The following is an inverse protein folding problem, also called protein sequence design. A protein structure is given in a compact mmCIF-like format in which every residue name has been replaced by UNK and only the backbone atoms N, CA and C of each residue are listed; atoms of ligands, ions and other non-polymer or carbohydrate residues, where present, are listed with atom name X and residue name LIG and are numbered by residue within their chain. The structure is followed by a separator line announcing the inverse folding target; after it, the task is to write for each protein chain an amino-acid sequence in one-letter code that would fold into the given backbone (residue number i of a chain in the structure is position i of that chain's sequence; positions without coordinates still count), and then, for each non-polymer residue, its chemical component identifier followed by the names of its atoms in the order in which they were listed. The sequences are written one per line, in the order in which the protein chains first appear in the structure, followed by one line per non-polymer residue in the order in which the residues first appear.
data_IF_603442973693
#
_entry.id   IF_603442973693
#
_cell.length_a   1.000
_cell.length_b   1.000
_cell.length_c   1.000
_cell.angle_alpha   90.00
_cell.angle_beta   90.00
_cell.angle_gamma   90.00
#
_symmetry.space_group_name_H-M   'P 1'
#
loop_
_entity.id
_entity.type
_entity.pdbx_description
1 polymer ?
#
# COMPACT_ATOMS: atom_id res chain seq x y z
N UNK A 1 -16.49 27.01 -51.50
CA UNK A 1 -16.22 25.48 -50.65
C UNK A 1 -15.03 25.75 -49.10
N UNK A 2 -15.36 25.68 -47.89
CA UNK A 2 -14.63 25.91 -47.03
C UNK A 2 -14.74 24.56 -46.75
N UNK A 3 -13.42 23.73 -46.03
CA UNK A 3 -13.77 22.80 -45.47
C UNK A 3 -13.55 22.94 -44.00
N UNK A 4 -14.36 22.85 -43.28
CA UNK A 4 -14.79 22.63 -41.47
C UNK A 4 -13.83 21.83 -41.19
N UNK A 5 -12.48 22.11 -40.67
CA UNK A 5 -11.58 21.46 -40.01
C UNK A 5 -12.10 21.15 -38.55
N UNK A 6 -12.71 20.00 -38.66
CA UNK A 6 -13.59 19.58 -37.08
C UNK A 6 -11.99 19.49 -35.51
N UNK A 7 -12.01 20.60 -34.75
CA UNK A 7 -10.93 20.12 -33.76
C UNK A 7 -11.26 19.13 -32.57
N UNK A 8 -11.11 18.07 -32.97
CA UNK A 8 -11.90 17.04 -31.70
C UNK A 8 -10.77 17.55 -30.55
N UNK A 9 -11.13 18.58 -29.76
CA UNK A 9 -10.66 19.05 -28.27
C UNK A 9 -10.43 17.51 -27.59
N UNK A 10 -9.70 17.10 -27.37
CA UNK A 10 -9.70 16.18 -26.08
C UNK A 10 -9.85 16.86 -24.88
N UNK A 11 -11.56 16.53 -24.39
CA UNK A 11 -12.16 16.79 -23.25
C UNK A 11 -11.10 16.40 -21.87
N UNK A 12 -10.28 16.75 -21.82
CA UNK A 12 -9.51 16.40 -20.24
C UNK A 12 -10.75 17.15 -18.97
N UNK A 13 -11.21 15.95 -19.16
CA UNK A 13 -12.07 16.04 -17.97
C UNK A 13 -11.30 16.24 -16.34
N UNK A 14 -11.52 17.41 -15.72
CA UNK A 14 -11.16 17.36 -15.02
C UNK A 14 -11.46 16.04 -13.71
N UNK A 15 -9.91 15.63 -13.58
CA UNK A 15 -10.17 14.34 -12.85
C UNK A 15 -10.86 14.16 -11.51
N UNK A 16 -12.39 14.40 -11.35
CA UNK A 16 -13.10 14.62 -10.41
C UNK A 16 -12.60 13.40 -9.50
N UNK A 17 -12.53 13.11 -8.49
CA UNK A 17 -12.48 12.45 -7.36
C UNK A 17 -12.94 11.40 -7.40
N UNK A 18 -12.70 9.82 -7.41
CA UNK A 18 -13.80 8.57 -7.58
C UNK A 18 -14.48 8.64 -6.29
N UNK A 19 -15.53 8.78 -6.42
CA UNK A 19 -16.80 8.66 -5.38
C UNK A 19 -17.01 7.46 -5.60
N UNK A 20 -16.17 6.73 -4.34
CA UNK A 20 -16.32 4.93 -3.83
C UNK A 20 -18.36 4.63 -3.55
N UNK A 21 -18.93 4.07 -3.94
CA UNK A 21 -19.70 3.62 -3.75
C UNK A 21 -19.53 2.04 -2.72
N UNK A 22 -19.60 2.44 -1.25
CA UNK A 22 -19.75 1.23 -0.55
C UNK A 22 -20.86 0.23 -0.80
N UNK A 23 -19.85 -0.96 -0.77
CA UNK A 23 -21.59 -2.17 -0.47
C UNK A 23 -22.36 -1.74 0.84
N UNK A 24 -23.47 -2.74 0.55
CA UNK A 24 -24.83 -2.95 1.52
C UNK A 24 -24.01 -3.53 2.64
N UNK A 25 -24.09 -3.19 4.08
CA UNK A 25 -23.40 -4.37 4.71
C UNK A 25 -23.61 -5.81 5.21
N UNK A 26 -24.60 -6.15 4.33
CA UNK A 26 -25.41 -7.90 4.32
C UNK A 26 -24.47 -8.43 3.05
N UNK A 27 -24.01 -7.63 2.55
CA UNK A 27 -23.12 -7.98 0.93
C UNK A 27 -21.41 -8.19 1.76
N UNK A 28 -21.23 -6.79 2.13
CA UNK A 28 -20.03 -6.46 2.77
C UNK A 28 -19.84 -7.13 3.88
N UNK A 29 -21.00 -8.18 4.49
CA UNK A 29 -20.28 -9.21 5.68
C UNK A 29 -20.33 -10.99 5.00
N UNK A 30 -20.71 -11.16 3.56
CA UNK A 30 -20.65 -12.13 3.09
C UNK A 30 -19.63 -12.18 2.32
N UNK A 31 -18.98 -11.22 1.82
CA UNK A 31 -17.71 -11.21 1.08
C UNK A 31 -16.74 -10.90 2.25
N UNK A 32 -16.36 -10.75 3.43
CA UNK A 32 -15.70 -10.97 4.34
C UNK A 32 -15.87 -12.59 4.55
N UNK A 33 -17.40 -12.89 5.14
CA UNK A 33 -16.94 -14.21 5.71
C UNK A 33 -16.23 -15.58 4.05
N UNK A 34 -16.61 -15.08 3.10
CA UNK A 34 -16.02 -15.71 2.08
C UNK A 34 -14.81 -15.83 1.75
N UNK A 35 -13.97 -14.70 2.15
CA UNK A 35 -12.36 -14.46 2.07
C UNK A 35 -11.84 -15.10 3.41
N UNK A 36 -12.47 -14.93 4.68
CA UNK A 36 -12.11 -15.35 6.08
C UNK A 36 -12.13 -16.99 6.17
N UNK A 37 -13.15 -17.72 5.01
CA UNK A 37 -13.05 -19.33 5.06
C UNK A 37 -12.52 -20.09 3.79
N UNK A 38 -11.80 -19.06 3.03
CA UNK A 38 -11.27 -19.31 1.92
C UNK A 38 -9.59 -20.07 2.12
N UNK A 39 -8.69 -19.71 3.40
CA UNK A 39 -7.51 -20.47 3.30
C UNK A 39 -7.57 -20.57 4.64
N UNK A 40 -6.66 -21.76 5.52
CA UNK A 40 -6.40 -21.98 6.44
C UNK A 40 -5.35 -21.10 7.67
N UNK A 41 -4.73 -20.89 6.26
CA UNK A 41 -3.44 -19.46 6.88
C UNK A 41 -4.48 -17.98 7.31
N UNK A 42 -5.73 -17.95 6.81
CA UNK A 42 -6.23 -16.64 7.24
C UNK A 42 -6.14 -15.88 6.03
N UNK A 43 -6.77 -14.71 6.24
CA UNK A 43 -6.86 -13.82 4.72
C UNK A 43 -6.10 -12.56 4.48
N UNK A 44 -4.82 -12.73 4.44
CA UNK A 44 -3.43 -12.26 4.45
C UNK A 44 -2.87 -12.42 3.24
N UNK A 45 -2.67 -11.71 2.59
CA UNK A 45 -2.11 -11.88 1.25
C UNK A 45 -0.86 -11.70 1.54
N UNK A 46 -0.13 -10.65 2.20
CA UNK A 46 1.67 -10.24 1.99
C UNK A 46 1.94 -10.12 3.76
N UNK A 47 3.32 -10.53 4.08
CA UNK A 47 3.93 -9.87 5.06
C UNK A 47 5.26 -9.54 5.26
N UNK A 48 5.88 -8.79 5.69
CA UNK A 48 7.10 -8.19 5.94
C UNK A 48 7.83 -9.66 5.71
N UNK A 49 8.89 -9.22 4.87
CA UNK A 49 10.11 -10.08 4.65
C UNK A 49 10.81 -9.86 6.09
N UNK A 50 11.38 -11.28 6.80
CA UNK A 50 11.90 -11.32 7.78
C UNK A 50 13.59 -12.26 6.80
N UNK A 51 14.51 -11.60 7.33
CA UNK A 51 15.58 -11.68 6.19
C UNK A 51 16.33 -13.08 7.10
N UNK A 52 15.89 -13.27 8.24
CA UNK A 52 16.62 -14.65 9.07
C UNK A 52 16.08 -15.95 8.57
N UNK A 53 14.52 -15.89 8.96
CA UNK A 53 13.69 -16.96 8.74
C UNK A 53 13.77 -16.99 7.30
N UNK A 54 13.77 -16.23 5.92
CA UNK A 54 13.90 -15.82 4.89
C UNK A 54 14.72 -16.62 4.00
N UNK A 55 16.06 -16.17 4.56
CA UNK A 55 16.97 -16.56 4.18
C UNK A 55 17.28 -18.51 3.25
N UNK A 56 16.62 -19.13 3.54
CA UNK A 56 16.77 -20.32 3.07
C UNK A 56 15.95 -20.96 1.99
N UNK A 57 14.70 -20.34 2.19
CA UNK A 57 13.56 -19.70 1.55
C UNK A 57 13.66 -19.08 0.30
N UNK A 58 14.70 -18.15 0.15
CA UNK A 58 14.58 -17.40 -0.81
C UNK A 58 15.71 -17.78 -2.09
N UNK A 59 17.19 -18.70 -1.29
CA UNK A 59 18.13 -19.03 -2.20
C UNK A 59 17.31 -20.29 -2.88
N UNK A 60 16.46 -20.98 -1.84
CA UNK A 60 15.93 -22.43 -2.50
C UNK A 60 14.74 -22.47 -3.92
N UNK A 61 14.17 -21.42 -3.28
CA UNK A 61 12.70 -21.46 -3.96
C UNK A 61 12.65 -20.77 -5.20
N UNK A 62 11.82 -20.93 -6.01
CA UNK A 62 11.11 -20.18 -6.78
C UNK A 62 10.21 -18.67 -6.41
N UNK A 63 11.00 -17.87 -7.03
CA UNK A 63 10.12 -16.72 -6.51
C UNK A 63 9.64 -15.46 -8.06
N UNK A 64 8.85 -14.59 -7.98
CA UNK A 64 8.42 -13.78 -8.92
C UNK A 64 8.33 -12.30 -7.97
N UNK A 65 8.65 -11.44 -8.72
CA UNK A 65 8.69 -9.97 -8.55
C UNK A 65 7.90 -9.00 -8.83
N UNK A 66 7.31 -8.27 -7.62
CA UNK A 66 6.42 -7.10 -8.21
C UNK A 66 7.42 -6.03 -7.30
N UNK A 67 7.53 -4.82 -8.21
CA UNK A 67 7.84 -4.07 -8.13
C UNK A 67 6.50 -2.83 -7.93
N UNK A 68 5.81 -2.46 -7.19
CA UNK A 68 5.08 -1.06 -6.48
C UNK A 68 5.82 0.04 -6.22
N UNK A 69 4.85 1.22 -7.16
CA UNK A 69 5.27 2.55 -7.19
C UNK A 69 4.57 3.46 -6.55
N UNK A 70 3.59 3.34 -5.79
CA UNK A 70 2.21 3.56 -4.86
C UNK A 70 2.10 3.11 -3.76
N UNK A 71 1.89 3.50 -2.83
CA UNK A 71 1.89 2.86 -1.11
C UNK A 71 0.32 2.75 -1.25
N UNK A 72 -0.63 2.14 -2.75
CA UNK A 72 -1.68 1.23 -2.33
C UNK A 72 -1.34 -0.77 -2.32
N UNK A 73 -2.23 -0.62 -0.95
CA UNK A 73 -1.73 -1.86 -0.53
C UNK A 73 -3.12 -3.30 -0.89
N UNK A 74 -2.73 -4.30 -1.34
CA UNK A 74 -3.27 -5.41 -2.01
C UNK A 74 -4.51 -5.60 -0.90
N UNK A 75 -5.53 -6.09 -1.66
CA UNK A 75 -6.91 -6.29 -1.37
C UNK A 75 -7.45 -7.72 -2.03
N UNK A 76 -8.57 -7.86 -1.44
CA UNK A 76 -9.75 -9.39 -2.45
C UNK A 76 -10.68 -8.07 -3.33
N UNK A 77 -10.42 -9.02 -4.37
CA UNK A 77 -11.91 -8.30 -5.29
C UNK A 77 -12.64 -9.73 -5.21
N UNK A 78 -13.81 -9.75 -4.52
CA UNK A 78 -14.65 -10.88 -4.65
C UNK A 78 -16.14 -10.88 -5.80
N UNK A 79 -16.36 -11.32 -5.81
CA UNK A 79 -17.31 -12.12 -6.98
C UNK A 79 -18.98 -13.08 -6.25
N UNK A 80 -19.63 -12.56 -5.87
CA UNK A 80 -20.83 -13.11 -4.75
C UNK A 80 -21.92 -13.61 -6.13
N UNK A 81 -22.51 -14.41 -6.13
CA UNK A 81 -23.67 -14.27 -6.72
C UNK A 81 -25.03 -13.40 -6.76
N UNK A 82 -24.89 -12.90 -8.04
CA UNK A 82 -25.99 -12.13 -8.15
C UNK A 82 -25.43 -10.32 -7.85
N UNK A 83 -24.29 -10.54 -7.10
CA UNK A 83 -23.57 -8.87 -7.29
C UNK A 83 -22.94 -8.49 -7.92
N UNK A 84 -22.67 -7.25 -7.97
CA UNK A 84 -21.71 -6.53 -8.18
C UNK A 84 -20.18 -6.81 -7.57
N UNK A 85 -19.48 -6.30 -8.05
CA UNK A 85 -17.80 -6.84 -7.55
C UNK A 85 -17.52 -6.18 -6.32
N UNK A 86 -17.00 -6.64 -5.37
CA UNK A 86 -16.96 -6.01 -3.83
C UNK A 86 -14.95 -5.94 -3.98
N UNK A 87 -14.34 -4.80 -3.58
CA UNK A 87 -13.44 -4.49 -3.38
C UNK A 87 -12.96 -4.45 -1.62
N UNK A 88 -12.63 -5.95 -1.09
CA UNK A 88 -11.94 -5.60 0.62
C UNK A 88 -10.48 -5.01 0.72
N UNK A 89 -10.22 -4.48 1.49
CA UNK A 89 -8.97 -4.01 1.94
C UNK A 89 -8.57 -5.24 2.79
N UNK A 90 -7.22 -5.50 3.27
CA UNK A 90 -7.03 -5.99 4.43
C UNK A 90 -6.87 -5.60 5.77
N UNK A 91 -6.44 -4.64 5.81
CA UNK A 91 -6.48 -3.83 7.16
C UNK A 91 -7.47 -3.84 7.85
N UNK A 92 -6.87 -4.26 9.15
CA UNK A 92 -8.02 -4.27 10.14
C UNK A 92 -8.73 -2.74 10.73
N UNK A 93 -8.39 -1.46 10.35
CA UNK A 93 -9.13 0.03 10.12
C UNK A 93 -8.91 0.20 8.97
N UNK A 94 -9.48 -0.69 8.03
CA UNK A 94 -9.64 -0.33 6.37
C UNK A 94 -10.81 0.61 6.59
N UNK A 95 -10.73 1.56 5.31
CA UNK A 95 -12.19 2.05 4.48
C UNK A 95 -13.40 0.49 4.29
N UNK A 96 -14.36 0.93 4.35
CA UNK A 96 -16.10 0.38 4.18
C UNK A 96 -15.71 -0.58 3.09
N UNK A 97 -15.97 -1.80 2.80
CA UNK A 97 -15.69 -2.21 1.26
C UNK A 97 -16.35 -1.25 0.37
N UNK A 98 -15.67 -1.53 -0.86
CA UNK A 98 -16.60 -0.85 -2.19
C UNK A 98 -17.20 -1.65 -3.24
N UNK A 99 -18.08 -1.23 -3.98
CA UNK A 99 -18.35 -1.69 -4.91
C UNK A 99 -17.86 -1.54 -6.25
N UNK A 100 -17.85 -2.33 -7.14
CA UNK A 100 -16.92 -1.75 -8.31
C UNK A 100 -17.61 -2.45 -9.65
N UNK A 101 -17.62 -1.31 -10.54
CA UNK A 101 -18.72 -1.69 -11.34
C UNK A 101 -17.99 -1.85 -12.71
N UNK A 102 -17.59 -3.39 -12.42
CA UNK A 102 -16.99 -4.07 -13.88
C UNK A 102 -18.08 -5.16 -14.24
N UNK A 103 -17.70 -4.83 -16.14
CA UNK A 103 -18.64 -6.18 -16.92
C UNK A 103 -17.30 -7.37 -16.59
N UNK A 104 -18.00 -7.88 -15.86
CA UNK A 104 -17.33 -9.30 -15.82
C UNK A 104 -19.09 -10.61 -15.37
N UNK A 105 -18.42 -11.83 -16.35
CA UNK A 105 -19.69 -12.88 -16.43
C UNK A 105 -20.00 -13.70 -14.87
N UNK A 106 -21.29 -13.34 -14.89
CA UNK A 106 -21.89 -13.75 -13.84
C UNK A 106 -21.23 -15.13 -13.21
N UNK A 107 -20.54 -16.53 -14.63
CA UNK A 107 -20.47 -17.73 -13.94
C UNK A 107 -19.11 -17.24 -12.89
N UNK A 108 -18.52 -15.77 -12.26
CA UNK A 108 -17.49 -15.68 -11.49
C UNK A 108 -18.06 -15.93 -9.98
N UNK A 109 -19.24 -15.35 -9.73
CA UNK A 109 -20.22 -15.26 -8.66
C UNK A 109 -21.12 -16.99 -8.66
N UNK A 110 -20.91 -17.72 -9.42
CA UNK A 110 -21.44 -19.18 -9.18
C UNK A 110 -20.47 -19.68 -8.42
N UNK A 111 -21.43 -21.17 -7.97
CA UNK A 111 -20.31 -21.96 -7.01
C UNK A 111 -19.74 -21.76 -5.77
N UNK A 112 -20.29 -20.90 -5.48
CA UNK A 112 -19.79 -20.27 -4.11
C UNK A 112 -19.17 -19.08 -4.05
N UNK A 113 -18.74 -18.48 -5.88
CA UNK A 113 -17.71 -16.93 -5.87
C UNK A 113 -16.61 -17.33 -6.24
N UNK A 114 -16.19 -16.37 -6.07
CA UNK A 114 -14.44 -16.33 -6.36
C UNK A 114 -13.79 -15.21 -6.16
N UNK A 115 -12.72 -15.34 -5.70
CA UNK A 115 -11.73 -14.47 -5.23
C UNK A 115 -10.42 -14.29 -5.91
N UNK A 116 -10.00 -12.57 -6.30
CA UNK A 116 -9.02 -11.91 -7.14
C UNK A 116 -8.35 -11.54 -5.84
N UNK A 117 -6.97 -11.52 -6.30
CA UNK A 117 -5.94 -10.18 -5.30
C UNK A 117 -5.98 -9.20 -6.26
N UNK A 118 -6.13 -8.30 -5.81
CA UNK A 118 -6.10 -6.78 -6.54
C UNK A 118 -5.26 -5.92 -5.51
N UNK A 119 -4.82 -4.82 -6.33
CA UNK A 119 -4.31 -3.53 -5.71
C UNK A 119 -5.25 -2.42 -6.20
N UNK A 120 -6.16 -1.50 -5.83
CA UNK A 120 -7.07 -0.52 -6.04
C UNK A 120 -6.10 0.28 -5.56
N UNK A 121 -5.67 1.78 -6.12
CA UNK A 121 -4.95 2.91 -5.89
C UNK A 121 -6.30 4.29 -6.49
N UNK A 122 -6.78 4.84 -5.19
CA UNK A 122 -7.87 5.66 -5.55
C UNK A 122 -6.87 7.09 -6.25
N UNK A 123 -6.02 7.32 -6.00
CA UNK A 123 -4.96 8.26 -6.20
C UNK A 123 -4.93 8.20 -7.73
N UNK A 124 -4.10 7.26 -7.80
CA UNK A 124 -3.50 7.01 -9.68
C UNK A 124 -4.92 6.56 -10.30
N UNK A 125 -5.77 6.35 -10.16
CA UNK A 125 -7.00 5.94 -10.49
C UNK A 125 -7.16 4.25 -11.35
N UNK A 126 -6.31 3.49 -10.79
CA UNK A 126 -5.78 2.28 -10.95
C UNK A 126 -6.39 0.76 -10.29
N UNK A 127 -6.93 -0.07 -11.06
CA UNK A 127 -7.05 -1.26 -10.24
C UNK A 127 -6.44 -2.58 -11.12
N UNK A 128 -5.15 -2.96 -10.64
CA UNK A 128 -4.34 -3.86 -10.64
C UNK A 128 -4.62 -5.39 -9.81
N UNK A 129 -5.50 -6.43 -10.85
CA UNK A 129 -5.26 -7.47 -10.60
C UNK A 129 -4.18 -8.23 -10.89
N UNK A 130 -4.07 -9.31 -9.84
CA UNK A 130 -2.59 -9.70 -9.62
C UNK A 130 -2.35 -11.32 -9.40
N UNK A 131 -3.36 -11.92 -8.79
CA UNK A 131 -3.75 -13.49 -8.38
C UNK A 131 -4.91 -13.82 -8.61
N UNK A 132 -5.41 -15.36 -7.86
CA UNK A 132 -6.43 -15.85 -7.78
C UNK A 132 -6.58 -16.40 -6.29
N UNK A 133 -6.97 -16.32 -5.43
CA UNK A 133 -7.35 -16.62 -4.16
C UNK A 133 -8.25 -17.89 -3.99
N UNK A 134 -9.05 -17.58 -5.10
CA UNK A 134 -10.09 -18.63 -5.12
C UNK A 134 -11.27 -18.71 -6.40
N UNK A 135 -11.04 -19.82 -6.92
CA UNK A 135 -12.25 -19.69 -8.52
C UNK A 135 -13.56 -20.57 -8.24
N UNK A 136 -14.06 -20.08 -8.33
CA UNK A 136 -15.59 -20.13 -8.39
C UNK A 136 -16.29 -21.40 -7.53
N UNK A 137 -15.81 -21.24 -6.16
CA UNK A 137 -16.39 -22.02 -4.86
C UNK A 137 -14.91 -23.15 -4.32
N UNK A 138 -13.80 -23.20 -5.84
CA UNK A 138 -12.79 -23.41 -5.13
C UNK A 138 -11.51 -22.95 -4.46
N UNK A 139 -11.18 -23.18 -3.61
CA UNK A 139 -10.05 -22.44 -2.56
C UNK A 139 -8.85 -23.00 -3.01
N UNK A 140 -8.29 -22.52 -3.95
CA UNK A 140 -6.88 -23.11 -4.89
C UNK A 140 -5.55 -22.26 -3.82
N UNK A 141 -5.49 -21.26 -3.30
CA UNK A 141 -4.55 -20.68 -2.50
C UNK A 141 -3.82 -21.86 -2.23
N UNK A 142 -3.89 -22.46 -1.15
CA UNK A 142 -3.59 -23.48 -0.44
C UNK A 142 -3.13 -24.42 -1.17
N UNK A 143 -3.57 -25.15 -2.05
CA UNK A 143 -3.37 -26.16 -3.14
C UNK A 143 -2.54 -26.16 -4.43
N UNK A 144 -2.38 -25.13 -4.80
CA UNK A 144 -2.06 -24.48 -5.88
C UNK A 144 -0.58 -23.44 -6.25
N UNK A 145 0.51 -23.99 -6.28
CA UNK A 145 1.76 -23.04 -7.28
C UNK A 145 1.08 -21.96 -8.13
N UNK A 146 1.79 -20.52 -7.70
CA UNK A 146 1.18 -19.60 -8.37
C UNK A 146 1.30 -19.32 -10.00
N UNK A 147 2.05 -20.29 -10.50
CA UNK A 147 1.92 -20.27 -11.98
C UNK A 147 0.46 -20.96 -12.72
N UNK A 148 0.32 -22.20 -11.76
CA UNK A 148 -1.04 -22.44 -12.01
C UNK A 148 -1.94 -22.11 -11.45
N UNK A 149 -2.06 -20.79 -10.36
CA UNK A 149 -2.71 -20.01 -10.30
C UNK A 149 -2.97 -18.32 -11.63
N UNK A 150 -1.92 -18.55 -11.93
CA UNK A 150 -2.20 -17.59 -13.04
C UNK A 150 -3.22 -17.89 -14.50
N UNK A 151 -3.27 -19.70 -14.55
CA UNK A 151 -4.00 -20.09 -15.67
C UNK A 151 -5.52 -19.43 -15.43
N UNK A 152 -5.97 -19.39 -14.36
CA UNK A 152 -6.99 -18.98 -13.96
C UNK A 152 -6.90 -17.33 -14.38
N UNK A 153 -6.64 -17.11 -13.79
CA UNK A 153 -6.61 -15.34 -13.89
C UNK A 153 -6.09 -14.92 -15.47
N UNK A 154 -5.94 -15.94 -16.28
CA UNK A 154 -5.78 -16.31 -18.33
C UNK A 154 -7.18 -16.09 -18.09
N UNK A 155 -7.76 -17.48 -18.13
CA UNK A 155 -8.79 -17.38 -18.03
C UNK A 155 -10.13 -16.42 -17.58
N UNK A 156 -10.12 -15.88 -16.95
CA UNK A 156 -10.51 -14.34 -16.17
C UNK A 156 -10.78 -13.50 -17.54
N UNK A 157 -9.11 -13.29 -17.86
CA UNK A 157 -8.97 -12.30 -18.72
C UNK A 157 -9.54 -12.49 -20.49
N UNK A 158 -9.44 -13.82 -20.55
CA UNK A 158 -9.91 -14.18 -22.01
C UNK A 158 -11.63 -14.69 -22.23
N UNK A 159 -12.58 -14.77 -20.97
CA UNK A 159 -13.87 -15.53 -21.27
C UNK A 159 -15.02 -14.72 -19.52
N UNK A 160 -14.11 -14.45 -18.96
CA UNK A 160 -14.92 -13.48 -18.12
C UNK A 160 -15.01 -12.00 -17.67
N UNK A 161 -14.34 -11.45 -18.08
CA UNK A 161 -13.91 -9.80 -17.97
C UNK A 161 -13.96 -9.38 -19.70
N UNK A 162 -14.71 -8.16 -19.61
CA UNK A 162 -14.20 -6.94 -20.56
C UNK A 162 -14.19 -5.83 -19.74
N UNK A 163 -12.87 -4.67 -20.67
CA UNK A 163 -12.37 -3.78 -19.77
C UNK A 163 -13.37 -2.65 -19.85
N UNK A 164 -13.84 -1.73 -19.24
CA UNK A 164 -15.03 -0.59 -19.36
C UNK A 164 -14.63 0.51 -18.75
N UNK A 165 -13.60 1.02 -18.63
CA UNK A 165 -13.41 2.31 -17.56
C UNK A 165 -13.86 3.30 -17.81
N UNK A 166 -14.89 3.50 -18.09
CA UNK A 166 -16.56 4.53 -18.01
C UNK A 166 -17.23 4.10 -17.16
N UNK A 167 -17.80 2.56 -17.27
CA UNK A 167 -18.30 1.57 -16.11
C UNK A 167 -17.76 2.16 -14.75
N UNK A 168 -16.56 1.76 -14.77
CA UNK A 168 -15.64 1.97 -13.86
C UNK A 168 -15.07 3.39 -12.99
N UNK A 169 -15.88 4.30 -13.54
CA UNK A 169 -15.65 5.59 -13.06
C UNK A 169 -14.61 6.65 -13.07
N UNK A 170 -13.75 6.03 -14.69
CA UNK A 170 -12.22 6.29 -14.71
C UNK A 170 -11.38 5.67 -13.88
N UNK A 171 -11.09 4.44 -13.46
CA UNK A 171 -9.97 3.39 -12.78
C UNK A 171 -10.03 2.72 -14.16
N UNK A 172 -8.83 2.72 -14.28
CA UNK A 172 -7.92 1.63 -14.89
C UNK A 172 -8.03 0.80 -14.92
N UNK A 173 -8.11 -0.70 -15.10
CA UNK A 173 -8.09 -2.06 -14.76
C UNK A 173 -6.73 -2.49 -15.65
N UNK A 174 -5.97 -3.11 -14.90
CA UNK A 174 -4.62 -4.07 -15.62
C UNK A 174 -4.89 -5.16 -14.74
N UNK A 175 -3.92 -6.01 -15.52
CA UNK A 175 -3.11 -7.21 -14.84
C UNK A 175 -1.81 -6.93 -14.54
N UNK A 176 -1.34 -7.73 -13.55
CA UNK A 176 0.38 -7.43 -13.05
C UNK A 176 0.72 -8.36 -13.56
N UNK A 177 1.95 -8.15 -14.09
CA UNK A 177 2.79 -8.81 -14.94
C UNK A 177 4.34 -9.14 -14.02
N UNK A 178 4.16 -10.23 -13.20
CA UNK A 178 5.65 -9.93 -12.32
C UNK A 178 6.19 -10.73 -12.89
N UNK A 179 7.56 -9.97 -12.90
CA UNK A 179 9.19 -10.64 -13.35
C UNK A 179 9.74 -11.59 -12.31
N UNK A 180 10.50 -12.41 -13.31
CA UNK A 180 11.55 -13.26 -12.62
C UNK A 180 12.43 -12.48 -11.99
N UNK A 181 12.71 -13.29 -10.63
CA UNK A 181 14.17 -12.43 -10.06
C UNK A 181 15.37 -11.98 -10.85
N UNK A 182 15.57 -13.00 -12.02
CA UNK A 182 16.94 -12.90 -12.13
C UNK A 182 16.49 -11.20 -13.33
N UNK A 183 15.29 -10.83 -13.88
CA UNK A 183 14.77 -9.72 -14.77
C UNK A 183 14.54 -8.76 -13.83
N UNK A 184 13.91 -9.15 -12.64
CA UNK A 184 14.03 -7.82 -11.52
C UNK A 184 15.68 -7.52 -10.76
N UNK A 185 16.50 -7.92 -10.98
CA UNK A 185 17.83 -7.93 -10.52
C UNK A 185 18.51 -6.83 -11.67
N UNK A 186 18.59 -7.05 -13.20
CA UNK A 186 18.84 -6.40 -14.64
C UNK A 186 17.89 -5.39 -14.73
N UNK A 187 16.76 -4.73 -13.87
CA UNK A 187 16.05 -3.37 -14.15
C UNK A 187 16.99 -2.86 -13.47
N UNK A 188 16.83 -1.76 -14.44
CA UNK A 188 17.59 -0.06 -12.99
C UNK A 188 16.46 0.28 -12.16
N UNK A 189 17.19 0.32 -11.06
CA UNK A 189 16.41 0.77 -9.69
C UNK A 189 15.52 2.18 -9.85
N UNK A 190 14.55 1.88 -10.36
CA UNK A 190 13.67 2.80 -9.86
C UNK A 190 13.06 2.99 -8.72
N UNK A 191 12.73 4.39 -8.38
CA UNK A 191 12.19 4.55 -7.06
C UNK A 191 11.09 3.91 -7.22
N UNK A 192 11.09 2.59 -6.66
CA UNK A 192 10.11 1.90 -6.11
C UNK A 192 9.79 2.07 -4.59
N UNK A 193 8.60 2.27 -3.97
CA UNK A 193 7.69 2.03 -2.98
C UNK A 193 7.79 0.60 -2.34
N UNK A 194 7.55 -0.28 -2.41
CA UNK A 194 7.98 -1.92 -2.20
C UNK A 194 8.17 -2.57 -3.14
N UNK A 195 9.22 -3.55 -2.84
CA UNK A 195 8.99 -4.54 -3.51
C UNK A 195 8.62 -6.20 -2.90
N UNK A 196 7.57 -7.05 -3.99
CA UNK A 196 7.29 -8.06 -3.04
C UNK A 196 7.87 -9.18 -3.65
N UNK A 197 8.17 -10.08 -3.44
CA UNK A 197 8.33 -11.71 -3.76
C UNK A 197 7.31 -12.45 -3.79
N UNK A 198 6.06 -13.07 -4.40
CA UNK A 198 5.66 -14.27 -4.49
C UNK A 198 5.84 -15.50 -4.33
N UNK A 199 6.12 -16.31 -3.71
CA UNK A 199 6.38 -17.73 -4.10
C UNK A 199 5.68 -18.59 -4.60
N UNK A 200 6.62 -19.54 -5.62
CA UNK A 200 5.82 -20.04 -6.51
C UNK A 200 4.82 -21.14 -5.43
N UNK A 201 5.43 -21.40 -4.45
CA UNK A 201 4.92 -22.83 -3.47
C UNK A 201 3.12 -22.21 -3.16
N UNK A 202 2.72 -23.48 -2.94
CA UNK A 202 0.93 -23.66 -2.71
C UNK A 202 1.42 -22.69 -0.78
N UNK A 203 0.03 -21.72 -0.78
CA UNK A 203 -0.28 -21.36 0.68
C UNK A 203 0.54 -20.81 1.55
N UNK A 204 1.39 -20.01 0.10
CA UNK A 204 2.68 -19.30 0.70
C UNK A 204 2.32 -17.54 0.45
N UNK A 205 2.49 -17.06 2.11
CA UNK A 205 2.00 -15.41 1.65
C UNK A 205 3.16 -14.62 0.91
N UNK A 206 3.33 -13.63 0.22
CA UNK A 206 3.83 -12.82 -0.41
C UNK A 206 4.86 -12.74 0.64
N UNK A 207 6.00 -12.06 0.58
CA UNK A 207 6.74 -11.19 1.17
C UNK A 207 7.50 -9.64 0.54
N UNK A 208 7.07 -8.64 1.59
CA UNK A 208 7.68 -7.39 1.22
C UNK A 208 8.24 -7.18 1.91
N UNK A 209 9.19 -5.44 1.03
CA UNK A 209 10.22 -5.01 1.51
C UNK A 209 9.88 -3.73 1.14
N UNK A 210 10.02 -2.62 2.23
CA UNK A 210 10.26 -1.18 1.42
C UNK A 210 11.34 -1.09 0.65
N UNK A 211 10.76 -0.01 -0.33
CA UNK A 211 12.35 0.78 -1.15
C UNK A 211 13.18 1.43 -0.60
N UNK A 212 14.03 1.97 -1.30
CA UNK A 212 15.46 2.59 -0.31
C UNK A 212 14.99 3.90 -0.17
N UNK A 213 13.73 4.72 -0.67
CA UNK A 213 13.22 5.62 -0.42
C UNK A 213 12.11 5.66 0.36
N UNK A 214 11.60 4.53 1.41
CA UNK A 214 11.17 4.25 2.44
C UNK A 214 11.24 4.19 3.75
N UNK A 215 12.50 4.28 3.64
CA UNK A 215 13.38 3.90 4.89
C UNK A 215 12.97 4.56 6.00
N UNK A 216 12.16 5.91 6.27
CA UNK A 216 12.16 6.77 7.51
C UNK A 216 10.60 6.54 8.11
N UNK A 217 9.95 5.12 8.30
CA UNK A 217 8.67 5.05 9.23
C UNK A 217 8.81 3.91 9.82
N UNK A 218 9.94 2.81 9.37
CA UNK A 218 9.23 1.00 10.26
C UNK A 218 10.32 0.57 10.86
N UNK A 219 11.36 1.08 11.62
CA UNK A 219 12.43 0.91 12.33
C UNK A 219 11.88 0.73 14.14
N UNK A 220 10.74 1.61 14.22
CA UNK A 220 10.20 1.24 15.65
C UNK A 220 9.28 0.11 15.96
N UNK A 221 9.13 -0.57 15.29
CA UNK A 221 8.17 -1.88 15.71
C UNK A 221 9.04 -3.21 15.79
N UNK A 222 9.15 -3.76 17.26
CA UNK A 222 8.82 -5.00 17.61
C UNK A 222 9.85 -6.05 17.54
N UNK A 223 11.06 -5.53 18.45
CA UNK A 223 11.66 -7.06 19.93
C UNK A 223 10.30 -7.67 20.35
N UNK A 224 11.27 -8.74 20.94
CA UNK A 224 9.96 -9.25 21.57
C UNK A 224 9.53 -8.99 23.14
N UNK A 225 8.82 -8.60 23.78
CA UNK A 225 7.87 -8.07 24.92
C UNK A 225 8.60 -9.16 25.71
N UNK A 226 9.71 -8.83 26.67
CA UNK A 226 10.09 -9.20 27.81
C UNK A 226 9.05 -8.35 28.56
N UNK A 227 7.96 -8.61 29.49
CA UNK A 227 7.36 -7.59 30.56
C UNK A 227 7.71 -7.18 31.33
N UNK A 228 7.96 -5.70 31.06
CA UNK A 228 8.38 -4.61 32.18
C UNK A 228 7.25 -3.80 32.71
N UNK A 229 7.15 -3.47 33.42
CA UNK A 229 5.85 -2.59 33.97
C UNK A 229 5.87 -1.30 33.48
N UNK A 230 4.79 -0.43 33.32
CA UNK A 230 5.17 0.78 32.96
C UNK A 230 5.27 1.88 33.89
N UNK A 231 6.46 2.34 33.40
CA UNK A 231 7.31 3.41 34.09
C UNK A 231 6.73 4.54 32.73
N UNK A 232 5.78 5.24 33.54
CA UNK A 232 5.61 6.74 32.87
C UNK A 232 6.62 7.31 33.22
N UNK A 233 7.39 7.90 32.60
CA UNK A 233 7.66 9.26 32.35
C UNK A 233 7.75 10.31 30.85
N UNK A 234 6.59 11.07 30.64
CA UNK A 234 6.39 11.72 29.95
C UNK A 234 7.95 12.91 29.92
N UNK A 235 8.72 12.58 29.52
CA UNK A 235 9.55 13.83 29.48
C UNK A 235 9.27 14.74 28.37
N UNK A 236 8.68 15.62 29.21
CA UNK A 236 8.59 16.99 28.17
C UNK A 236 9.48 17.33 27.82
N UNK A 237 10.39 17.31 27.01
CA UNK A 237 11.07 18.29 26.27
C UNK A 237 11.06 19.28 25.45
N UNK A 238 11.38 20.43 26.62
CA UNK A 238 10.79 21.91 26.10
C UNK A 238 11.89 22.63 24.97
N UNK A 239 12.88 21.39 25.22
CA UNK A 239 14.26 22.65 24.33
C UNK A 239 14.77 21.33 23.46
N UNK A 240 15.48 21.20 22.47
CA UNK A 240 16.42 20.51 21.71
C UNK A 240 17.68 21.32 20.79
N UNK A 241 18.55 20.43 20.13
CA UNK A 241 19.09 21.53 19.10
C UNK A 241 18.62 20.70 18.08
N UNK A 242 18.37 21.14 16.69
CA UNK A 242 17.59 21.33 15.35
C UNK A 242 18.91 20.80 14.86
N UNK A 243 19.06 20.14 13.70
CA UNK A 243 19.89 19.71 12.72
C UNK A 243 19.18 19.55 11.13
N UNK A 244 19.67 20.59 10.46
CA UNK A 244 18.69 20.37 9.08
C UNK A 244 18.93 19.24 8.69
N UNK A 245 17.76 18.39 7.90
CA UNK A 245 17.88 17.65 6.56
C UNK A 245 18.32 17.69 5.90
N UNK A 246 18.59 16.47 5.03
CA UNK A 246 18.78 16.58 4.05
C UNK A 246 17.68 16.85 2.87
N UNK A 247 17.65 17.22 1.97
CA UNK A 247 16.17 17.37 0.59
C UNK A 247 14.79 17.87 1.94
N UNK A 248 14.65 17.94 2.79
CA UNK A 248 13.29 18.36 3.37
C UNK A 248 13.61 19.69 4.04
N UNK A 249 12.98 20.96 3.15
CA UNK A 249 13.24 22.30 3.71
C UNK A 249 12.40 22.33 5.07
N UNK A 250 11.91 22.80 6.07
CA UNK A 250 11.53 22.91 7.53
C UNK A 250 11.09 21.68 8.08
N UNK A 251 12.18 20.64 7.97
CA UNK A 251 11.86 19.88 8.90
C UNK A 251 13.33 19.34 9.61
N UNK A 252 13.71 19.41 10.62
CA UNK A 252 14.85 19.26 11.38
C UNK A 252 14.87 17.97 12.64
N UNK A 253 16.00 17.51 12.28
CA UNK A 253 16.42 16.43 13.05
C UNK A 253 16.49 17.01 15.07
N UNK A 254 15.78 16.44 15.85
CA UNK A 254 16.16 17.15 17.27
C UNK A 254 16.88 16.11 17.86
N UNK A 255 17.99 16.56 18.89
CA UNK A 255 18.69 15.78 19.80
C UNK A 255 18.72 16.57 21.11
N UNK A 256 18.76 15.87 22.14
CA UNK A 256 19.06 16.75 23.57
C UNK A 256 20.17 17.60 23.60
N UNK A 257 20.77 17.80 24.86
CA UNK A 257 22.15 18.57 25.31
C UNK A 257 23.09 17.07 25.34
N UNK A 258 22.79 16.01 25.19
CA UNK A 258 23.63 14.66 25.17
C UNK A 258 23.79 14.27 24.16
N UNK A 259 23.55 15.03 22.68
CA UNK A 259 23.30 14.92 21.38
C UNK A 259 22.82 13.32 21.35
N UNK A 260 21.57 12.95 22.01
CA UNK A 260 20.98 12.28 22.12
C UNK A 260 19.28 12.21 20.80
N UNK A 261 19.34 11.61 20.34
CA UNK A 261 18.29 12.40 19.20
C UNK A 261 16.94 11.84 20.01
N UNK A 262 16.04 12.63 20.43
CA UNK A 262 14.41 12.86 20.40
C UNK A 262 13.56 12.86 19.47
N UNK A 263 13.47 13.06 18.04
CA UNK A 263 12.81 12.77 17.17
C UNK A 263 12.71 13.76 16.11
N UNK A 264 11.95 13.95 15.34
CA UNK A 264 12.01 15.11 14.16
C UNK A 264 11.26 16.08 14.09
N UNK A 265 11.37 17.85 14.24
CA UNK A 265 10.37 18.84 14.38
C UNK A 265 10.47 19.07 13.33
N UNK A 266 8.79 19.65 13.05
CA UNK A 266 8.23 20.85 11.85
C UNK A 266 8.31 22.55 12.43
N UNK A 267 8.76 23.00 11.18
CA UNK A 267 8.40 24.59 11.15
C UNK A 267 7.20 24.90 10.88
N UNK A 268 5.96 25.37 11.46
CA UNK A 268 4.99 25.86 10.62
C UNK A 268 5.15 27.17 10.28
N UNK A 269 6.08 28.03 11.45
CA UNK A 269 6.20 29.83 10.93
C UNK A 269 6.92 29.73 9.95
N UNK A 270 6.63 31.36 8.43
CA UNK A 270 7.55 30.63 7.62
C UNK A 270 8.54 31.94 7.91
N UNK A 271 8.45 33.09 8.87
CA UNK A 271 9.32 33.62 9.31
C UNK A 271 10.46 32.66 10.28
N UNK A 272 9.77 32.07 10.85
CA UNK A 272 10.85 31.15 11.75
C UNK A 272 12.00 30.08 10.93
N UNK A 273 11.08 29.71 9.79
CA UNK A 273 11.43 28.98 8.54
C UNK A 273 12.84 29.44 8.11
N UNK A 274 12.78 30.48 7.39
CA UNK A 274 13.93 31.92 6.96
C UNK A 274 14.63 32.04 7.87
N UNK A 275 14.12 31.80 9.14
CA UNK A 275 15.84 32.27 10.13
C UNK A 275 16.58 31.09 10.83
N UNK A 276 16.10 29.66 10.43
CA UNK A 276 16.74 28.51 11.12
C UNK A 276 17.16 28.08 9.60
N UNK A 277 16.55 28.39 8.16
CA UNK A 277 17.33 28.06 6.86
C UNK A 277 18.81 29.03 7.07
N UNK A 278 18.76 30.47 7.57
CA UNK A 278 20.10 31.10 7.43
C UNK A 278 21.12 30.72 8.35
N UNK A 279 20.59 30.02 9.43
CA UNK A 279 21.85 29.06 10.16
C UNK A 279 22.24 28.15 9.60
N UNK A 280 23.23 28.21 8.88
CA UNK A 280 24.32 27.01 8.01
C UNK A 280 24.30 25.95 9.15
N UNK A 281 24.05 25.53 10.57
CA UNK A 281 24.82 24.59 11.66
C UNK A 281 23.51 24.16 12.31
N UNK A 282 23.89 23.58 13.36
CA UNK A 282 23.40 23.00 14.26
C UNK A 282 22.69 24.10 15.38
N UNK A 283 21.31 24.23 15.64
CA UNK A 283 20.90 25.74 16.44
C UNK A 283 20.01 25.13 17.69
N UNK A 284 19.94 25.96 19.01
CA UNK A 284 19.16 25.52 19.69
C UNK A 284 17.90 25.96 19.41
N UNK A 285 16.85 25.02 19.99
CA UNK A 285 15.00 25.63 19.41
C UNK A 285 14.55 25.31 20.81
N UNK A 286 13.07 25.61 20.75
CA UNK A 286 12.11 25.32 21.94
C UNK A 286 11.57 24.89 20.88
N UNK A 287 10.93 23.78 21.24
CA UNK A 287 10.25 22.41 20.51
C UNK A 287 8.59 22.18 21.95
N UNK A 288 7.88 21.90 21.02
CA UNK A 288 6.29 21.38 21.62
C UNK A 288 6.00 20.50 20.96
N UNK A 289 5.61 19.59 22.08
CA UNK A 289 5.03 17.99 20.89
C UNK A 289 3.25 18.75 20.69
N UNK A 290 3.03 18.03 19.56
CA UNK A 290 1.56 18.08 18.95
C UNK A 290 0.91 16.62 19.03
N UNK A 291 -0.49 16.82 19.58
CA UNK A 291 -1.01 15.57 19.52
C UNK A 291 -1.71 15.48 18.02
N UNK A 292 -1.98 16.54 17.57
CA UNK A 292 -2.75 16.58 16.00
C UNK A 292 -2.00 15.62 14.76
N UNK A 293 -0.38 15.79 14.93
CA UNK A 293 0.31 15.01 14.31
C UNK A 293 1.20 13.93 15.02
N UNK A 294 1.37 14.11 16.23
CA UNK A 294 2.05 13.07 16.71
C UNK A 294 3.21 13.23 16.73
N UNK A 295 4.35 14.19 16.37
CA UNK A 295 5.39 15.34 16.06
C UNK A 295 5.85 16.44 16.66
N UNK A 296 7.19 17.11 17.41
CA UNK A 296 7.46 17.82 17.28
C UNK A 296 7.18 18.69 16.57
N UNK A 297 6.78 20.15 17.25
CA UNK A 297 6.62 21.64 16.32
C UNK A 297 7.77 22.42 16.83
N UNK A 298 8.81 23.07 15.63
CA UNK A 298 9.75 23.74 16.39
C UNK A 298 9.09 25.62 16.60
N UNK A 299 8.91 25.56 17.72
CA UNK A 299 7.77 26.96 18.09
C UNK A 299 8.79 28.35 17.95
N UNK A 300 10.24 28.25 18.70
CA UNK A 300 11.04 29.28 18.34
C UNK A 300 12.87 29.31 18.63
N UNK A 301 13.64 29.72 18.23
CA UNK A 301 15.11 29.48 18.29
C UNK A 301 15.11 29.89 20.18
N UNK A 302 16.04 29.17 20.47
CA UNK A 302 16.63 29.90 21.83
C UNK A 302 17.74 30.99 21.93
N UNK A 303 17.20 31.63 22.33
CA UNK A 303 18.48 33.69 22.31
C UNK A 303 19.47 32.93 22.92
N UNK A 304 20.71 32.75 22.14
CA UNK A 304 21.94 32.70 23.12
C UNK A 304 21.66 33.80 23.78
#
# INVERSE_FOLDING_TARGET
MEELVGSIRNSHRDTNPIKKKFAPKHVAEKARMLVNGCSASGPIIRQRLDMERMKQPLQKGMFYVIENDGLAEPGFLVFLPGQAPIFLQTKMKAPPPCTLRMRVSPVLGERGGSILVATLDTIQHSLRIEDVWMWKGLAIFDTMGYSKRREYLKEFVERCWIPDVRLMGGIQTSILNPKSVHESMNTPANSVSTIEFIPEMAGKRRMWIGGSGSVRQNELRESPIVSVAPLTSESTHTKAIAKAVDKMPDIYDLYDDNERFIGQGSVQKFSLSQELRSRNTSCPVNILWRKEFNGYEIIGLLSN
#
